data_IF_962350438423
#
_entry.id   IF_962350438423
#
_cell.length_a   1.000
_cell.length_b   1.000
_cell.length_c   1.000
_cell.angle_alpha   90.00
_cell.angle_beta   90.00
_cell.angle_gamma   90.00
#
_symmetry.space_group_name_H-M   'P 1'
#
loop_
_entity.id
_entity.type
_entity.pdbx_description
1 polymer ?
#
# COMPACT_ATOMS: atom_id res chain seq x y z
N UNK A 1 16.62 26.45 38.97
CA UNK A 1 17.96 25.05 38.25
C UNK A 1 16.87 24.08 37.87
N UNK A 2 16.20 23.81 37.00
CA UNK A 2 15.26 22.93 36.70
C UNK A 2 16.48 21.89 35.93
N UNK A 3 16.81 20.69 36.72
CA UNK A 3 17.74 19.57 36.09
C UNK A 3 16.62 18.94 34.62
N UNK A 4 17.28 19.53 33.65
CA UNK A 4 16.56 18.87 32.14
C UNK A 4 17.25 17.05 32.29
N UNK A 5 16.06 16.37 32.29
CA UNK A 5 16.02 15.25 32.54
C UNK A 5 16.48 14.97 30.70
N UNK A 6 18.00 14.26 30.50
CA UNK A 6 18.76 14.01 29.69
C UNK A 6 17.79 12.88 29.00
N UNK A 7 17.74 12.56 27.98
CA UNK A 7 17.12 11.62 27.11
C UNK A 7 18.19 10.30 27.25
N UNK A 8 17.84 9.55 27.78
CA UNK A 8 19.16 8.07 27.37
C UNK A 8 18.97 7.79 26.05
N UNK A 9 20.35 7.19 25.29
CA UNK A 9 20.66 6.59 24.11
C UNK A 9 20.24 5.74 24.22
N UNK A 10 19.18 5.66 22.82
CA UNK A 10 18.83 3.67 23.05
C UNK A 10 20.02 2.72 22.47
N UNK A 11 20.42 1.66 23.36
CA UNK A 11 20.93 0.70 22.89
C UNK A 11 20.34 -0.15 22.52
N UNK A 12 20.65 -0.67 20.93
CA UNK A 12 20.02 -1.64 19.89
C UNK A 12 21.40 -2.49 20.30
N UNK A 13 20.74 -3.37 20.64
CA UNK A 13 21.82 -4.82 20.84
C UNK A 13 21.78 -5.58 19.36
N UNK A 14 22.53 -6.81 19.53
CA UNK A 14 22.58 -7.85 18.25
C UNK A 14 20.98 -8.07 17.80
N UNK A 15 20.56 -8.72 16.95
CA UNK A 15 19.52 -9.35 16.59
C UNK A 15 19.49 -10.75 17.44
N UNK A 16 18.56 -11.17 17.79
CA UNK A 16 18.45 -12.85 18.28
C UNK A 16 17.19 -12.98 17.81
N UNK A 17 16.93 -14.35 17.84
CA UNK A 17 15.55 -14.79 17.50
C UNK A 17 14.88 -14.87 16.03
N UNK A 18 16.04 -15.09 14.95
CA UNK A 18 15.51 -14.94 13.91
C UNK A 18 14.05 -15.77 13.64
N UNK A 19 13.07 -15.37 13.21
CA UNK A 19 11.52 -16.30 13.22
C UNK A 19 10.87 -15.89 11.38
N UNK A 20 11.30 -17.16 10.38
CA UNK A 20 10.46 -17.02 9.25
C UNK A 20 9.15 -17.14 9.26
N UNK A 21 8.33 -16.13 9.34
CA UNK A 21 6.59 -15.99 9.53
C UNK A 21 5.73 -16.23 8.56
N UNK A 22 6.47 -15.94 6.84
CA UNK A 22 5.86 -15.90 6.06
C UNK A 22 6.85 -16.05 4.71
N UNK A 23 6.72 -16.96 3.82
CA UNK A 23 7.27 -17.24 2.61
C UNK A 23 6.46 -16.60 1.15
N UNK A 24 6.91 -15.69 0.52
CA UNK A 24 5.94 -15.48 -0.63
C UNK A 24 6.58 -15.67 -1.46
N UNK A 25 5.95 -16.56 -2.39
CA UNK A 25 6.46 -16.60 -3.82
C UNK A 25 5.26 -16.24 -4.96
N UNK A 26 5.66 -16.67 -6.25
CA UNK A 26 5.16 -16.71 -7.19
C UNK A 26 5.08 -17.44 -8.09
N UNK A 27 3.98 -18.38 -8.39
CA UNK A 27 4.12 -19.15 -9.73
C UNK A 27 4.03 -18.83 -10.95
N UNK A 28 5.15 -19.08 -12.28
CA UNK A 28 4.85 -18.13 -13.23
C UNK A 28 3.63 -19.09 -14.20
N UNK A 29 3.14 -20.20 -13.74
CA UNK A 29 1.98 -21.13 -14.63
C UNK A 29 1.14 -20.57 -14.74
N UNK A 30 0.77 -20.45 -13.25
CA UNK A 30 -0.78 -20.35 -13.00
C UNK A 30 -1.24 -18.69 -12.94
N UNK A 31 -0.02 -17.83 -12.70
CA UNK A 31 0.13 -16.78 -12.24
C UNK A 31 -0.22 -15.92 -10.95
N UNK A 32 -0.17 -17.23 -9.85
CA UNK A 32 -0.69 -16.96 -8.71
C UNK A 32 0.64 -16.29 -7.64
N UNK A 33 -0.07 -15.78 -6.39
CA UNK A 33 0.88 -15.50 -5.84
C UNK A 33 0.57 -16.35 -4.06
N UNK A 34 1.73 -17.69 -3.40
CA UNK A 34 1.36 -18.35 -2.99
C UNK A 34 2.34 -17.67 -1.85
N UNK A 35 1.93 -18.61 -0.16
CA UNK A 35 2.38 -18.08 1.46
C UNK A 35 2.17 -16.69 1.58
N UNK A 36 1.69 -16.05 0.80
CA UNK A 36 0.96 -14.73 1.29
C UNK A 36 0.29 -14.74 2.56
N UNK A 37 0.53 -13.80 3.24
CA UNK A 37 -0.53 -13.49 4.57
C UNK A 37 -1.82 -13.39 4.14
N UNK A 38 -2.83 -13.75 5.24
CA UNK A 38 -4.90 -13.52 4.75
C UNK A 38 -4.97 -12.68 4.06
N UNK A 39 -4.43 -11.56 4.64
CA UNK A 39 -4.85 -10.12 4.60
C UNK A 39 -4.35 -9.50 3.21
N UNK A 40 -3.18 -9.99 2.84
CA UNK A 40 -2.85 -9.98 1.43
C UNK A 40 -3.71 -10.20 0.28
N UNK A 41 -4.16 -11.59 0.34
CA UNK A 41 -4.31 -12.88 -0.53
C UNK A 41 -5.30 -12.21 -0.68
N UNK A 42 -6.73 -11.41 0.30
CA UNK A 42 -7.87 -10.74 -0.19
C UNK A 42 -8.04 -9.03 -0.96
N UNK A 43 -6.45 -8.57 -0.55
CA UNK A 43 -6.07 -7.36 -1.77
C UNK A 43 -6.07 -7.67 -2.62
N UNK A 44 -5.08 -8.96 -3.07
CA UNK A 44 -4.15 -9.15 -4.11
C UNK A 44 -5.29 -10.07 -4.94
N UNK A 45 -6.10 -11.19 -4.10
CA UNK A 45 -7.36 -11.91 -5.21
C UNK A 45 -8.13 -10.93 -5.14
N UNK A 46 -8.49 -9.60 -5.18
CA UNK A 46 -9.26 -9.08 -5.29
C UNK A 46 -9.49 -8.17 -7.09
N UNK A 47 -7.79 -8.02 -7.43
CA UNK A 47 -7.54 -7.57 -8.74
C UNK A 47 -7.45 -8.99 -9.88
N UNK A 48 -7.48 -10.09 -9.20
CA UNK A 48 -7.59 -11.05 -10.48
C UNK A 48 -8.65 -11.89 -10.89
N UNK A 49 -9.98 -11.44 -9.86
CA UNK A 49 -10.99 -12.33 -9.62
C UNK A 49 -12.53 -10.98 -10.05
N UNK A 50 -11.70 -9.85 -10.57
CA UNK A 50 -13.19 -9.13 -11.21
C UNK A 50 -14.18 -9.71 -11.81
N UNK A 51 -13.79 -10.96 -12.37
CA UNK A 51 -14.46 -11.42 -13.32
C UNK A 51 -16.10 -11.77 -13.22
N UNK A 52 -16.27 -11.72 -11.78
CA UNK A 52 -18.21 -11.51 -11.14
C UNK A 52 -18.06 -10.55 -10.10
N UNK A 53 -17.67 -9.52 -9.81
CA UNK A 53 -17.52 -8.11 -8.81
C UNK A 53 -18.63 -7.14 -10.18
N UNK A 54 -20.27 -7.35 -10.10
CA UNK A 54 -20.68 -6.50 -10.72
C UNK A 54 -20.23 -5.11 -10.64
N UNK A 55 -19.34 -4.08 -11.94
CA UNK A 55 -18.99 -2.70 -12.05
C UNK A 55 -20.28 -2.19 -11.09
N UNK A 56 -20.17 -1.16 -10.28
CA UNK A 56 -20.70 -0.69 -9.67
C UNK A 56 -21.88 0.12 -10.51
N UNK A 57 -22.72 -0.10 -10.80
CA UNK A 57 -24.12 0.33 -11.19
C UNK A 57 -23.83 1.97 -11.05
N UNK A 58 -22.92 2.87 -11.35
CA UNK A 58 -23.11 4.41 -11.75
C UNK A 58 -24.07 5.16 -12.54
N UNK A 59 -25.49 5.31 -12.07
CA UNK A 59 -26.29 5.95 -12.82
C UNK A 59 -25.65 7.75 -12.63
N UNK A 60 -25.75 8.22 -14.00
CA UNK A 60 -25.41 9.84 -14.24
C UNK A 60 -26.23 10.95 -13.58
N UNK A 61 -27.62 10.07 -13.38
CA UNK A 61 -28.20 11.26 -12.97
C UNK A 61 -28.67 10.74 -11.32
N UNK A 62 -27.66 10.06 -10.70
CA UNK A 62 -27.39 9.91 -9.27
C UNK A 62 -26.36 10.56 -8.69
N UNK A 63 -25.33 11.86 -9.15
CA UNK A 63 -24.27 12.02 -8.82
C UNK A 63 -24.81 12.43 -7.24
N UNK A 64 -24.21 12.01 -6.06
CA UNK A 64 -24.34 13.09 -5.43
C UNK A 64 -23.23 14.32 -5.09
N UNK A 65 -24.02 15.40 -5.36
CA UNK A 65 -23.20 16.72 -5.50
C UNK A 65 -21.98 16.84 -4.03
N UNK A 66 -21.01 16.18 -4.22
CA UNK A 66 -19.96 16.30 -3.30
C UNK A 66 -19.80 17.83 -3.76
N UNK A 67 -19.57 19.03 -3.57
CA UNK A 67 -19.11 20.24 -3.66
C UNK A 67 -17.66 19.59 -4.27
N UNK A 68 -17.36 20.18 -5.36
CA UNK A 68 -16.16 20.32 -5.87
C UNK A 68 -15.57 21.36 -5.37
N UNK A 69 -14.73 21.18 -4.23
CA UNK A 69 -14.64 22.19 -3.34
C UNK A 69 -12.92 21.75 -3.99
N UNK A 70 -12.82 23.04 -4.96
CA UNK A 70 -11.48 23.14 -5.37
C UNK A 70 -10.47 21.60 -6.11
N UNK A 71 -10.88 20.90 -7.47
CA UNK A 71 -9.98 20.68 -7.79
C UNK A 71 -8.54 20.89 -8.25
N UNK A 72 -7.32 20.73 -6.98
CA UNK A 72 -5.95 20.99 -7.38
C UNK A 72 -5.59 19.84 -8.73
N UNK A 73 -5.20 21.09 -9.31
CA UNK A 73 -4.34 20.40 -10.15
C UNK A 73 -3.20 19.04 -9.89
N UNK A 74 -3.24 17.97 -10.20
CA UNK A 74 -2.32 17.48 -9.75
C UNK A 74 -1.32 17.41 -11.02
N UNK A 75 0.00 18.31 -10.65
CA UNK A 75 1.10 18.38 -11.02
C UNK A 75 1.90 17.02 -11.10
N UNK A 76 1.81 16.12 -11.61
CA UNK A 76 2.47 15.05 -12.00
C UNK A 76 3.89 15.98 -12.61
N UNK A 77 4.90 15.52 -11.71
CA UNK A 77 6.16 16.16 -12.38
C UNK A 77 7.06 15.46 -13.88
N UNK A 78 6.99 16.74 -14.73
CA UNK A 78 7.75 16.08 -16.10
C UNK A 78 8.81 15.17 -15.70
N UNK A 79 8.74 13.73 -15.78
CA UNK A 79 9.60 13.04 -16.37
C UNK A 79 10.98 13.60 -17.15
N UNK A 80 12.09 13.69 -16.92
CA UNK A 80 13.29 14.32 -17.98
C UNK A 80 14.05 14.98 -17.64
N UNK A 81 15.11 15.09 -15.96
CA UNK A 81 15.93 15.71 -15.29
C UNK A 81 17.45 14.91 -15.94
N UNK A 82 18.04 15.01 -17.39
CA UNK A 82 19.52 14.55 -17.44
C UNK A 82 20.13 14.93 -15.96
N UNK A 83 20.69 14.16 -15.42
CA UNK A 83 21.73 13.81 -14.69
C UNK A 83 23.22 14.96 -15.10
N UNK A 84 23.63 15.93 -14.76
CA UNK A 84 25.12 16.19 -15.11
C UNK A 84 25.83 15.78 -14.44
#
# INVERSE_FOLDING_TARGET
MSIGRRTRKVDISMPTNFEHRYHAGFDPVTGQYHGLPKQWQAIIGITTNRRGRPRPMVDPSCITPTEIAKIKTVVRGDILQPCH
#
